data_IF_760116109389
#
_entry.id   IF_760116109389
#
_cell.length_a   1.000
_cell.length_b   1.000
_cell.length_c   1.000
_cell.angle_alpha   90.00
_cell.angle_beta   90.00
_cell.angle_gamma   90.00
#
_symmetry.space_group_name_H-M   'P 1'
#
loop_
_entity.id
_entity.type
_entity.pdbx_description
1 polymer ?
#
# COMPACT_ATOMS: atom_id res chain seq x y z
N UNK A 1 6.82 -17.34 -3.03
CA UNK A 1 6.02 -17.14 -4.00
C UNK A 1 5.10 -15.76 -3.09
N UNK A 2 4.43 -15.12 -3.03
CA UNK A 2 3.34 -14.16 -2.48
C UNK A 2 2.02 -14.09 -2.47
N UNK A 3 1.81 -14.74 -1.71
CA UNK A 3 0.40 -14.86 -1.41
C UNK A 3 -0.32 -13.87 0.35
N UNK A 4 -0.78 -12.58 0.03
CA UNK A 4 -1.09 -11.99 1.07
C UNK A 4 -2.20 -12.79 2.03
N UNK A 5 -2.44 -12.64 3.03
CA UNK A 5 -2.96 -13.69 3.79
C UNK A 5 -4.67 -12.59 4.17
N UNK A 6 -5.43 -13.19 4.69
CA UNK A 6 -6.34 -12.60 5.04
C UNK A 6 -6.18 -11.83 5.57
N UNK A 7 -5.48 -11.92 7.21
CA UNK A 7 -5.16 -11.16 7.97
C UNK A 7 -3.97 -10.07 7.51
N UNK A 8 -3.22 -9.85 6.45
CA UNK A 8 -3.18 -8.59 5.82
C UNK A 8 -4.06 -7.98 5.06
N UNK A 9 -4.62 -8.36 4.63
CA UNK A 9 -5.96 -7.54 3.68
C UNK A 9 -6.99 -6.81 4.75
N UNK A 10 -7.14 -7.66 5.70
CA UNK A 10 -8.25 -7.30 7.32
C UNK A 10 -7.45 -5.63 7.40
N UNK A 11 -6.25 -6.19 7.94
CA UNK A 11 -5.36 -4.99 8.60
C UNK A 11 -5.36 -3.79 7.70
N UNK A 12 -5.04 -3.88 6.48
CA UNK A 12 -4.79 -2.69 5.48
C UNK A 12 -6.00 -1.42 5.32
N UNK A 13 -6.99 -2.56 5.43
CA UNK A 13 -8.75 -2.35 5.07
C UNK A 13 -8.97 -1.49 6.23
N UNK A 14 -8.66 -1.70 7.65
CA UNK A 14 -9.27 -1.30 8.53
C UNK A 14 -8.17 -0.36 9.00
N UNK A 15 -6.67 -0.01 8.32
CA UNK A 15 -5.81 0.50 8.55
C UNK A 15 -6.21 2.41 9.34
N UNK A 16 -6.73 3.07 8.19
CA UNK A 16 -7.08 4.35 8.32
C UNK A 16 -8.57 4.16 9.68
N UNK A 17 -9.14 3.80 9.94
CA UNK A 17 -9.95 3.57 10.66
C UNK A 17 -9.70 3.47 12.24
N UNK A 18 -8.51 2.26 11.96
CA UNK A 18 -7.78 2.05 13.65
C UNK A 18 -6.78 3.28 13.92
N UNK A 19 -6.76 4.48 12.86
CA UNK A 19 -5.65 5.71 13.42
C UNK A 19 -4.69 5.25 12.86
N UNK A 20 -4.28 4.13 12.24
CA UNK A 20 -2.67 3.97 11.76
C UNK A 20 -2.76 3.50 10.00
N UNK A 21 -3.29 4.36 9.25
CA UNK A 21 -3.11 4.34 7.78
C UNK A 21 -1.38 3.78 7.60
N UNK A 22 -1.17 2.63 6.87
CA UNK A 22 -0.38 2.62 5.81
C UNK A 22 0.54 3.67 5.98
N UNK A 23 1.93 3.69 5.47
CA UNK A 23 2.82 4.69 4.85
C UNK A 23 3.40 4.47 3.77
N UNK A 24 3.61 4.81 2.71
CA UNK A 24 3.74 4.51 1.82
C UNK A 24 5.55 4.92 1.43
N UNK A 25 6.29 4.64 1.23
CA UNK A 25 8.09 5.22 1.48
C UNK A 25 8.23 5.05 -0.60
N UNK A 26 8.55 6.23 -0.83
CA UNK A 26 8.76 6.14 -2.36
C UNK A 26 10.22 6.83 -2.57
N UNK A 27 10.97 7.21 -3.47
CA UNK A 27 12.16 7.54 -3.79
C UNK A 27 12.22 8.39 -5.15
N UNK A 28 12.96 9.59 -5.43
CA UNK A 28 13.05 10.37 -6.12
C UNK A 28 14.61 10.01 -7.45
N UNK A 29 14.06 10.61 -8.75
CA UNK A 29 15.37 10.43 -9.75
C UNK A 29 16.62 10.54 -8.49
N UNK A 30 17.11 11.29 -7.77
CA UNK A 30 18.62 11.64 -6.93
C UNK A 30 18.47 11.08 -5.91
N UNK A 31 17.55 9.81 -5.27
CA UNK A 31 17.67 9.01 -4.58
C UNK A 31 17.20 9.28 -3.18
N UNK A 32 16.36 10.80 -3.19
CA UNK A 32 15.94 11.37 -1.66
C UNK A 32 14.60 10.39 -1.19
N UNK A 33 14.50 9.75 0.03
CA UNK A 33 13.22 9.37 -0.01
C UNK A 33 11.92 10.20 0.57
N UNK A 34 10.68 9.59 0.64
CA UNK A 34 9.54 10.43 1.00
C UNK A 34 8.76 9.03 1.31
N UNK A 35 8.29 9.71 2.33
CA UNK A 35 6.80 8.94 2.88
C UNK A 35 5.51 9.62 3.49
N UNK A 36 4.97 9.14 2.74
CA UNK A 36 3.39 9.41 3.01
C UNK A 36 2.29 8.53 3.38
N UNK A 37 1.26 8.91 4.63
CA UNK A 37 0.47 8.18 4.41
C UNK A 37 -0.74 7.86 3.99
N UNK A 38 -1.09 6.68 3.15
CA UNK A 38 -2.40 6.31 2.83
C UNK A 38 -3.41 5.61 3.39
N UNK A 39 -4.72 6.26 4.17
CA UNK A 39 -5.55 5.06 4.20
C UNK A 39 -6.36 4.23 3.66
N UNK A 40 -5.85 4.12 1.98
CA UNK A 40 -6.74 3.86 0.84
C UNK A 40 -6.07 2.45 0.38
N UNK A 41 -4.74 2.11 1.21
CA UNK A 41 -3.85 0.68 1.01
C UNK A 41 -4.74 -0.69 1.04
N UNK A 42 -4.96 -1.82 -0.19
CA UNK A 42 -6.25 -2.77 0.27
C UNK A 42 -5.45 -3.81 -0.48
N UNK A 43 -5.24 -5.07 -0.48
CA UNK A 43 -4.86 -5.77 -0.57
C UNK A 43 -5.70 -6.13 -2.64
N UNK A 44 -4.66 -5.99 -3.44
CA UNK A 44 -5.82 -6.18 -4.98
C UNK A 44 -5.62 -7.40 -5.62
N UNK A 45 -4.70 -8.35 -5.15
CA UNK A 45 -4.51 -10.09 -5.92
C UNK A 45 -3.85 -10.64 -4.47
N UNK A 46 -2.94 -11.79 -4.74
CA UNK A 46 -2.12 -12.65 -4.02
C UNK A 46 -1.27 -11.84 -3.79
N UNK A 47 -0.57 -11.35 -4.59
CA UNK A 47 0.85 -10.17 -4.69
C UNK A 47 0.61 -8.84 -5.29
N UNK A 48 -0.63 -8.23 -4.94
CA UNK A 48 -0.85 -6.89 -5.54
C UNK A 48 -1.66 -6.02 -4.78
N UNK A 49 -0.84 -5.12 -4.04
CA UNK A 49 -1.67 -3.92 -3.34
C UNK A 49 -1.95 -3.15 -4.51
N UNK A 50 -3.25 -2.23 -3.73
CA UNK A 50 -3.15 -0.82 -4.59
C UNK A 50 -3.82 0.42 -3.28
N UNK A 51 -3.70 1.36 -4.00
CA UNK A 51 -4.34 2.50 -3.17
C UNK A 51 -4.83 3.58 -4.06
N UNK A 52 -5.69 4.96 -4.01
CA UNK A 52 -6.07 5.11 -4.27
C UNK A 52 -5.22 6.21 -4.27
N UNK A 53 -4.68 7.46 -5.44
CA UNK A 53 -4.01 8.63 -5.15
C UNK A 53 -4.93 9.74 -5.65
N UNK A 54 -5.12 10.69 -4.78
CA UNK A 54 -5.58 11.95 -5.00
C UNK A 54 -5.07 13.03 -5.77
N UNK A 55 -3.82 12.96 -5.16
CA UNK A 55 -2.75 14.19 -5.36
C UNK A 55 -1.89 13.94 -6.76
N UNK A 56 -1.37 15.01 -7.76
CA UNK A 56 -0.89 14.89 -8.72
C UNK A 56 0.42 15.33 -8.72
N UNK A 57 1.30 14.68 -7.18
CA UNK A 57 2.14 15.48 -7.06
C UNK A 57 3.46 14.65 -6.93
N UNK A 58 4.00 14.41 -5.75
CA UNK A 58 5.24 14.32 -5.38
C UNK A 58 5.48 12.96 -5.30
N UNK A 59 4.32 11.93 -5.32
CA UNK A 59 4.65 10.67 -5.12
C UNK A 59 4.02 10.02 -6.88
N UNK A 60 3.16 10.88 -7.56
CA UNK A 60 3.36 10.17 -9.08
C UNK A 60 4.78 10.93 -9.88
N UNK A 61 5.04 11.75 -9.33
CA UNK A 61 6.73 11.95 -9.48
C UNK A 61 7.94 11.11 -9.42
N UNK A 62 7.33 10.48 -8.53
CA UNK A 62 8.73 9.81 -7.71
C UNK A 62 8.26 8.25 -8.17
N UNK A 63 7.29 8.11 -8.67
CA UNK A 63 7.09 6.76 -9.07
C UNK A 63 7.50 6.77 -10.63
N UNK A 64 7.35 7.88 -11.48
CA UNK A 64 7.58 8.26 -12.90
C UNK A 64 9.31 7.84 -12.88
N UNK A 65 9.84 8.41 -11.73
CA UNK A 65 11.17 7.85 -11.66
C UNK A 65 11.83 7.07 -11.52
N UNK A 66 11.76 6.50 -10.03
CA UNK A 66 11.60 5.26 -10.05
C UNK A 66 10.54 4.71 -9.77
N UNK A 67 10.62 3.18 -9.84
CA UNK A 67 9.16 2.78 -9.47
C UNK A 67 9.29 1.64 -8.29
N UNK A 68 10.58 1.74 -7.19
CA UNK A 68 10.51 0.72 -6.03
C UNK A 68 10.13 1.42 -4.51
N UNK A 69 9.24 0.48 -4.43
CA UNK A 69 8.22 1.28 -3.12
C UNK A 69 8.23 0.47 -2.17
N UNK A 70 7.62 1.34 -0.92
CA UNK A 70 7.81 0.57 0.36
C UNK A 70 6.62 0.40 1.25
N UNK A 71 5.33 -0.42 1.69
CA UNK A 71 4.45 -0.09 2.55
C UNK A 71 4.62 -0.61 3.57
N UNK A 72 4.47 0.01 4.65
CA UNK A 72 5.30 -0.10 5.94
C UNK A 72 3.48 -0.06 6.71
N UNK A 73 3.29 -0.77 7.68
CA UNK A 73 1.99 -0.96 8.20
C UNK A 73 2.49 -1.61 9.60
N UNK A 74 1.91 -0.62 10.81
CA UNK A 74 2.30 -1.06 12.22
C UNK A 74 0.93 -0.87 13.46
N UNK A 75 0.19 -1.50 13.71
CA UNK A 75 -0.54 -1.23 14.83
C UNK A 75 -0.45 -2.05 16.11
N UNK A 76 0.08 -1.29 17.03
CA UNK A 76 0.67 -1.87 18.17
C UNK A 76 -0.95 -2.11 19.16
N UNK A 77 -1.83 -1.75 19.02
CA UNK A 77 -2.97 -2.17 19.71
C UNK A 77 -3.41 -3.21 19.13
N UNK A 78 -3.17 -3.83 17.78
CA UNK A 78 -3.53 -5.54 17.58
C UNK A 78 -2.80 -6.49 17.30
N UNK A 79 -1.73 -6.17 18.61
CA UNK A 79 -0.25 -6.69 18.74
C UNK A 79 -0.85 -7.95 19.20
N UNK A 80 -2.05 -8.65 19.84
CA UNK A 80 -2.53 -9.88 19.89
C UNK A 80 -3.03 -10.56 18.76
N UNK A 81 -3.42 -9.88 17.66
CA UNK A 81 -3.83 -10.96 16.66
C UNK A 81 -2.28 -10.34 15.22
N UNK A 82 -1.39 -9.81 15.36
CA UNK A 82 -0.13 -9.61 14.58
C UNK A 82 0.91 -10.47 15.26
N UNK A 83 1.58 -11.57 14.62
CA UNK A 83 1.87 -12.83 14.83
C UNK A 83 3.72 -12.39 14.36
N UNK A 84 4.08 -10.90 14.24
CA UNK A 84 4.90 -10.38 13.62
C UNK A 84 5.85 -9.43 15.01
N UNK A 85 6.75 -9.61 14.90
CA UNK A 85 7.25 -8.44 15.97
C UNK A 85 6.68 -7.49 15.84
N UNK A 86 6.48 -6.37 17.14
CA UNK A 86 6.58 -5.07 17.22
C UNK A 86 4.94 -4.87 16.16
N UNK A 87 4.27 -5.85 16.11
CA UNK A 87 2.91 -5.69 15.41
C UNK A 87 2.93 -4.83 13.93
N UNK A 88 4.50 -5.41 13.20
CA UNK A 88 4.81 -4.53 12.15
C UNK A 88 4.88 -5.08 10.91
N UNK A 89 4.81 -4.53 9.79
CA UNK A 89 4.59 -5.26 8.44
C UNK A 89 5.71 -4.80 7.02
N UNK A 90 6.77 -4.50 6.59
CA UNK A 90 6.83 -4.19 5.60
C UNK A 90 7.08 -5.09 4.29
N UNK A 91 6.11 -4.05 3.16
CA UNK A 91 5.87 -5.26 2.08
C UNK A 91 6.79 -4.19 1.03
N UNK A 92 7.43 -4.68 0.46
CA UNK A 92 8.63 -4.11 -0.81
C UNK A 92 7.70 -4.82 -2.16
N UNK A 93 7.71 -3.46 -3.36
CA UNK A 93 7.28 -4.01 -4.44
C UNK A 93 7.66 -2.89 -5.47
N UNK A 94 7.00 -3.12 -6.70
CA UNK A 94 7.15 -2.20 -8.09
C UNK A 94 5.94 -1.90 -8.09
N UNK A 95 5.69 -0.18 -8.15
CA UNK A 95 4.74 0.47 -8.30
C UNK A 95 4.62 0.97 -10.02
N UNK A 96 2.93 0.81 -10.15
CA UNK A 96 2.77 1.22 -11.47
C UNK A 96 1.34 2.09 -11.30
N UNK A 97 1.57 3.50 -12.08
CA UNK A 97 -0.10 4.10 -11.80
C UNK A 97 -1.27 4.02 -13.15
N UNK A 98 -1.92 3.76 -12.61
CA UNK A 98 -3.18 3.23 -13.73
C UNK A 98 -4.30 4.14 -13.65
N UNK A 99 -4.05 5.30 -14.88
CA UNK A 99 -5.41 6.26 -14.65
C UNK A 99 -6.85 5.91 -15.31
N UNK A 100 -6.74 4.46 -16.15
CA UNK A 100 -8.07 4.32 -16.56
C UNK A 100 -8.33 2.71 -16.80
N UNK A 101 -9.23 2.34 -16.81
CA UNK A 101 -9.25 0.92 -17.65
C UNK A 101 -10.04 0.23 -16.17
N UNK A 102 -10.53 -1.21 -16.61
CA UNK A 102 -10.98 -2.14 -15.27
C UNK A 102 -10.01 -1.97 -13.99
N UNK A 103 -8.77 -2.13 -14.25
CA UNK A 103 -7.71 -2.03 -12.80
C UNK A 103 -7.77 -1.29 -12.03
N UNK A 104 -8.07 0.31 -12.42
CA UNK A 104 -8.70 1.22 -11.99
C UNK A 104 -9.75 1.36 -11.12
N UNK A 105 -10.67 0.56 -11.73
CA UNK A 105 -12.23 0.99 -11.58
C UNK A 105 -12.42 -0.19 -10.28
N UNK A 106 -11.49 -1.64 -10.41
CA UNK A 106 -11.42 -2.77 -8.93
C UNK A 106 -11.03 -1.73 -8.25
N UNK A 107 -9.79 -0.53 -8.59
CA UNK A 107 -9.19 -0.23 -7.37
C UNK A 107 -9.96 0.78 -6.62
N UNK A 108 -10.66 1.58 -6.88
CA UNK A 108 -11.39 2.38 -6.90
C UNK A 108 -12.82 1.33 -5.72
N UNK A 109 -13.58 0.35 -6.67
CA UNK A 109 -14.34 -0.58 -5.79
C UNK A 109 -13.74 -1.02 -4.47
N UNK A 110 -12.61 -1.07 -4.44
CA UNK A 110 -11.70 -1.79 -3.11
C UNK A 110 -11.27 -0.73 -1.82
N UNK A 111 -11.79 0.64 -2.56
CA UNK A 111 -11.26 1.70 -2.03
C UNK A 111 -12.53 1.98 -0.85
N UNK A 112 -12.05 2.11 0.65
CA UNK A 112 -13.03 2.49 1.65
C UNK A 112 -14.16 3.68 1.25
N UNK A 113 -15.55 3.39 1.97
CA UNK A 113 -16.23 4.82 1.53
C UNK A 113 -15.95 6.21 1.96
N UNK A 114 -14.92 6.14 3.09
CA UNK A 114 -13.99 7.27 3.92
C UNK A 114 -13.10 7.69 2.90
N UNK A 115 -12.31 6.93 2.55
CA UNK A 115 -11.54 7.60 1.42
C UNK A 115 -12.06 7.89 0.17
N UNK A 116 -13.34 7.58 -0.55
CA UNK A 116 -14.15 7.65 -1.83
C UNK A 116 -14.28 8.38 -1.50
N UNK A 117 -15.41 8.88 -0.32
CA UNK A 117 -15.68 10.02 -0.23
C UNK A 117 -14.64 11.58 0.01
N UNK A 118 -13.58 11.08 -0.22
CA UNK A 118 -12.14 12.57 -0.13
C UNK A 118 -11.86 12.80 -1.39
N UNK A 119 -12.08 12.00 -2.62
CA UNK A 119 -12.53 12.03 -4.24
C UNK A 119 -14.03 12.06 -5.19
N UNK A 120 -15.01 12.26 -4.40
CA UNK A 120 -16.37 12.23 -4.85
C UNK A 120 -16.24 12.04 -6.19
N UNK A 121 -15.98 13.20 -6.84
CA UNK A 121 -15.84 12.98 -8.29
C UNK A 121 -14.76 11.82 -8.88
N UNK A 122 -14.03 11.41 -8.40
CA UNK A 122 -13.46 10.47 -8.92
C UNK A 122 -11.97 10.69 -9.82
N UNK A 123 -11.74 11.92 -9.72
CA UNK A 123 -10.71 12.02 -10.44
C UNK A 123 -9.04 12.10 -10.14
N UNK A 124 -8.81 11.41 -9.14
CA UNK A 124 -8.01 10.78 -8.74
C UNK A 124 -7.71 9.21 -9.77
N UNK A 125 -6.03 8.83 -9.54
CA UNK A 125 -5.87 7.03 -9.98
C UNK A 125 -5.72 6.00 -9.22
N UNK A 126 -5.51 5.15 -9.57
CA UNK A 126 -4.83 3.77 -9.12
C UNK A 126 -3.64 3.71 -8.99
N UNK A 127 -3.00 3.64 -8.02
CA UNK A 127 -1.76 2.69 -7.87
C UNK A 127 -1.66 1.40 -7.84
N UNK A 128 -1.06 0.46 -8.47
CA UNK A 128 -0.89 -0.75 -7.99
C UNK A 128 0.80 -1.04 -7.63
N UNK A 129 0.60 -2.32 -6.87
CA UNK A 129 2.34 -2.69 -6.28
C UNK A 129 2.10 -3.77 -6.59
N UNK A 130 3.35 -4.80 -7.42
CA UNK A 130 3.61 -6.08 -7.09
C UNK A 130 4.82 -5.98 -6.21
N UNK A 131 4.04 -7.19 -5.10
CA UNK A 131 4.73 -7.44 -4.43
C UNK A 131 5.77 -8.47 -4.30
N UNK A 132 7.17 -8.10 -3.89
CA UNK A 132 8.40 -8.85 -3.87
C UNK A 132 8.38 -9.68 -3.01
N UNK A 133 8.34 -8.75 -1.68
CA UNK A 133 9.35 -9.15 -0.64
C UNK A 133 8.44 -8.70 0.71
N UNK A 134 7.84 -9.22 1.46
CA UNK A 134 7.17 -9.11 2.66
C UNK A 134 7.47 -9.60 3.87
N UNK A 135 8.15 -8.40 4.97
CA UNK A 135 9.30 -9.25 5.86
C UNK A 135 8.72 -8.26 7.26
N UNK A 136 9.48 -8.78 8.77
CA UNK A 136 9.17 -8.57 9.98
C UNK A 136 9.71 -6.74 10.16
N UNK A 137 10.15 -6.09 10.88
CA UNK A 137 10.55 -5.14 11.17
C UNK A 137 12.07 -5.23 11.14
N UNK A 138 12.53 -6.44 11.78
CA UNK A 138 13.87 -6.79 11.69
C UNK A 138 14.71 -7.44 10.80
N UNK A 139 13.51 -7.52 9.63
CA UNK A 139 14.25 -7.55 8.36
C UNK A 139 13.96 -9.37 7.87
N UNK A 140 13.02 -10.14 9.35
CA UNK A 140 13.18 -11.47 8.93
C UNK A 140 11.74 -11.74 7.69
N UNK A 141 12.07 -12.64 6.65
CA UNK A 141 11.43 -12.62 5.45
C UNK A 141 10.25 -13.79 5.92
N UNK A 142 9.06 -12.95 5.21
CA UNK A 142 7.34 -13.65 5.96
C UNK A 142 7.21 -14.14 4.50
N UNK A 143 7.10 -13.45 3.54
CA UNK A 143 7.26 -13.80 2.25
C UNK A 143 8.19 -13.28 0.97
N UNK A 144 8.01 -14.52 -0.03
CA UNK A 144 9.36 -13.70 -0.84
C UNK A 144 8.90 -14.10 -2.70
N UNK A 145 8.83 -13.64 -3.71
CA UNK A 145 8.60 -13.73 -4.83
C UNK A 145 9.75 -14.87 -5.36
N UNK A 146 9.27 -15.50 -6.33
CA UNK A 146 10.20 -16.63 -7.18
C UNK A 146 11.38 -16.43 -7.20
#
# INVERSE_FOLDING_TARGET
MIKMTELMARLLTTSAADGVPALIGTVSKDGRPQISPKGSVNVYSDDTLCFWERSYRSVEKNLAENPCVVVYYRNQARSKEIPYASAAIRFHGVARVVKDGAERERAWALTIPGEQQRDPEKKGYAVLIKVDLIEELSGNVIMKAD
#
